data_IF_421883322740
#
_entry.id   IF_421883322740
#
_cell.length_a   1.000
_cell.length_b   1.000
_cell.length_c   1.000
_cell.angle_alpha   90.00
_cell.angle_beta   90.00
_cell.angle_gamma   90.00
#
_symmetry.space_group_name_H-M   'P 1'
#
loop_
_entity.id
_entity.type
_entity.pdbx_description
1 polymer ?
#
# COMPACT_ATOMS: atom_id res chain seq x y z
N UNK A 1 29.91 35.94 -38.04
CA UNK A 1 28.77 35.21 -38.70
C UNK A 1 28.56 34.13 -36.88
N UNK A 2 27.91 33.92 -36.35
CA UNK A 2 28.13 33.58 -34.71
C UNK A 2 27.24 32.23 -35.08
N UNK A 3 27.26 30.96 -35.15
CA UNK A 3 26.70 30.09 -35.28
C UNK A 3 26.42 29.46 -33.92
N UNK A 4 25.19 29.76 -33.31
CA UNK A 4 24.44 29.22 -32.13
C UNK A 4 24.66 27.49 -32.49
N UNK A 5 25.45 26.70 -31.56
CA UNK A 5 25.04 25.55 -31.71
C UNK A 5 24.06 25.57 -30.75
N UNK A 6 22.70 25.78 -31.46
CA UNK A 6 21.41 25.27 -30.14
C UNK A 6 21.81 23.99 -29.31
N UNK A 7 22.12 23.95 -28.42
CA UNK A 7 22.09 22.63 -27.08
C UNK A 7 20.69 22.48 -27.25
N UNK A 8 19.97 21.75 -28.02
CA UNK A 8 19.01 21.43 -28.02
C UNK A 8 18.74 20.01 -26.61
N UNK A 9 19.14 20.54 -25.19
CA UNK A 9 18.57 19.15 -24.38
C UNK A 9 16.90 18.83 -24.57
N UNK A 10 17.09 18.12 -25.28
CA UNK A 10 16.26 16.69 -25.23
C UNK A 10 16.66 16.67 -23.76
N UNK A 11 15.45 16.83 -23.10
CA UNK A 11 15.02 16.22 -21.81
C UNK A 11 14.51 14.97 -22.40
N UNK A 12 15.95 13.56 -21.75
CA UNK A 12 15.25 12.37 -21.69
C UNK A 12 14.28 12.03 -20.87
N UNK A 13 12.61 12.53 -21.31
CA UNK A 13 12.35 12.02 -20.27
C UNK A 13 12.30 10.51 -19.75
N UNK A 14 12.02 10.21 -18.35
CA UNK A 14 11.95 9.02 -17.95
C UNK A 14 11.27 8.12 -18.49
N UNK A 15 11.79 6.99 -18.79
CA UNK A 15 10.55 5.44 -19.59
C UNK A 15 10.06 5.20 -18.49
N UNK A 16 8.56 5.51 -18.22
CA UNK A 16 7.73 5.10 -17.44
C UNK A 16 7.08 3.88 -17.48
N UNK A 17 6.66 2.97 -16.99
CA UNK A 17 5.69 2.11 -17.22
C UNK A 17 4.99 1.81 -16.21
N UNK A 18 3.69 1.33 -16.40
CA UNK A 18 2.49 1.50 -16.07
C UNK A 18 1.68 -0.31 -16.21
N UNK A 19 1.82 -0.81 -15.00
CA UNK A 19 1.29 -2.45 -14.97
C UNK A 19 0.11 -2.76 -14.33
N UNK A 20 -0.62 -2.87 -15.00
CA UNK A 20 -2.03 -3.34 -14.70
C UNK A 20 -2.08 -5.02 -13.97
N UNK A 21 -2.85 -5.09 -13.45
CA UNK A 21 -2.77 -6.06 -12.40
C UNK A 21 -4.42 -6.79 -12.20
N UNK A 22 -4.96 -7.70 -12.49
CA UNK A 22 -5.82 -8.44 -12.66
C UNK A 22 -5.48 -9.83 -11.87
N UNK A 23 -6.60 -10.58 -11.18
CA UNK A 23 -6.58 -11.60 -10.62
C UNK A 23 -7.35 -12.73 -11.24
N UNK A 24 -6.95 -14.02 -11.54
CA UNK A 24 -6.99 -14.82 -12.71
C UNK A 24 -7.93 -16.01 -12.02
N UNK A 25 -7.90 -16.28 -10.83
CA UNK A 25 -8.19 -16.95 -9.32
C UNK A 25 -6.87 -17.91 -9.20
N UNK A 26 -5.63 -17.77 -9.71
CA UNK A 26 -5.20 -18.58 -9.20
C UNK A 26 -3.42 -17.46 -8.67
N UNK A 27 -3.55 -16.24 -9.20
CA UNK A 27 -2.57 -15.22 -8.46
C UNK A 27 -3.00 -14.23 -9.99
N UNK A 28 -1.99 -12.86 -9.60
CA UNK A 28 -1.99 -11.92 -10.41
C UNK A 28 -1.43 -12.08 -11.84
N UNK A 29 -1.88 -11.30 -12.88
CA UNK A 29 -1.17 -11.09 -13.94
C UNK A 29 -1.11 -10.04 -14.32
N UNK A 30 0.04 -9.56 -15.08
CA UNK A 30 0.19 -8.10 -15.28
C UNK A 30 0.39 -7.68 -16.63
N UNK A 31 -0.43 -6.92 -16.99
CA UNK A 31 -0.70 -6.25 -18.12
C UNK A 31 0.22 -5.29 -18.22
N UNK A 32 1.26 -4.83 -19.27
CA UNK A 32 2.29 -3.82 -19.31
C UNK A 32 2.09 -2.83 -20.42
N UNK A 33 1.73 -1.42 -20.08
CA UNK A 33 1.73 -0.38 -21.21
C UNK A 33 2.96 0.69 -20.55
N UNK A 34 3.69 1.03 -21.95
CA UNK A 34 4.94 2.32 -21.68
C UNK A 34 4.84 3.12 -22.47
N UNK A 35 5.12 3.98 -21.47
CA UNK A 35 4.97 5.75 -21.44
C UNK A 35 5.91 5.89 -21.90
N UNK A 36 6.64 6.91 -23.11
CA UNK A 36 7.39 7.52 -23.36
C UNK A 36 7.07 9.25 -23.27
N UNK A 37 7.80 9.89 -22.57
CA UNK A 37 7.42 11.05 -23.21
C UNK A 37 6.33 11.72 -21.92
N UNK A 38 6.05 11.40 -21.01
CA UNK A 38 4.89 11.92 -19.82
C UNK A 38 5.71 12.12 -18.85
N UNK A 39 5.38 13.27 -17.58
CA UNK A 39 5.11 13.17 -16.43
C UNK A 39 4.33 12.15 -15.49
N UNK A 40 4.89 11.92 -14.35
CA UNK A 40 4.19 11.03 -13.06
C UNK A 40 2.74 11.70 -13.06
N UNK A 41 2.54 12.66 -13.06
CA UNK A 41 1.13 12.83 -12.99
C UNK A 41 -0.08 12.24 -14.21
N UNK A 42 0.64 12.93 -14.99
CA UNK A 42 -0.27 12.61 -16.42
C UNK A 42 -0.26 10.09 -16.69
N UNK A 43 1.10 10.18 -16.30
CA UNK A 43 1.00 8.44 -15.97
C UNK A 43 0.33 7.78 -15.23
N UNK A 44 -0.25 8.69 -14.20
CA UNK A 44 -1.10 8.04 -12.80
C UNK A 44 -2.59 8.32 -13.22
N UNK A 45 -2.90 9.42 -14.16
CA UNK A 45 -4.13 9.76 -14.42
C UNK A 45 -4.40 8.82 -15.73
N UNK A 46 -3.59 8.02 -16.59
CA UNK A 46 -3.89 6.91 -17.85
C UNK A 46 -3.89 5.70 -17.18
N UNK A 47 -3.52 5.69 -15.55
CA UNK A 47 -3.76 4.56 -14.99
C UNK A 47 -4.83 4.27 -14.74
N UNK A 48 -5.25 5.24 -14.20
CA UNK A 48 -6.49 5.13 -13.44
C UNK A 48 -7.68 4.91 -14.46
N UNK A 49 -7.48 5.69 -15.65
CA UNK A 49 -8.83 5.33 -16.79
C UNK A 49 -8.34 3.97 -17.58
N UNK A 50 -7.18 3.69 -17.40
CA UNK A 50 -7.08 2.20 -17.94
C UNK A 50 -7.39 1.16 -17.22
N UNK A 51 -7.04 1.43 -15.95
CA UNK A 51 -7.28 0.40 -14.78
C UNK A 51 -7.90 0.22 -13.71
N UNK A 52 -7.69 1.63 -13.02
CA UNK A 52 -8.61 1.63 -11.63
C UNK A 52 -9.82 1.43 -11.22
N UNK A 53 -10.60 2.51 -13.09
CA UNK A 53 -11.91 2.50 -13.02
C UNK A 53 -12.50 1.45 -13.90
N UNK A 54 -11.27 0.15 -14.59
CA UNK A 54 -12.35 -1.15 -15.38
C UNK A 54 -11.65 -2.12 -13.86
N UNK A 55 -11.44 -1.64 -12.97
CA UNK A 55 -11.31 -2.77 -11.65
C UNK A 55 -10.11 -3.39 -11.62
N UNK A 56 -9.02 -2.70 -12.25
CA UNK A 56 -7.87 -3.30 -11.91
C UNK A 56 -7.04 -2.79 -11.13
N UNK A 57 -6.26 -3.02 -10.14
CA UNK A 57 -4.90 -2.75 -9.59
C UNK A 57 -3.93 -1.79 -10.99
N UNK A 58 -2.84 -0.96 -10.37
CA UNK A 58 -1.85 -0.61 -11.34
C UNK A 58 -0.51 -0.49 -10.51
N UNK A 59 0.73 -0.46 -10.99
CA UNK A 59 1.44 -0.04 -10.53
C UNK A 59 2.26 1.06 -11.30
N UNK A 60 3.11 1.78 -11.10
CA UNK A 60 3.91 2.73 -11.98
C UNK A 60 5.09 2.71 -11.44
N UNK A 61 5.94 2.60 -12.49
CA UNK A 61 7.74 2.47 -12.60
C UNK A 61 8.41 3.27 -13.30
N UNK A 62 9.67 3.67 -13.19
CA UNK A 62 10.64 4.01 -14.09
C UNK A 62 11.21 2.79 -14.40
N UNK A 63 12.05 2.81 -15.62
CA UNK A 63 13.12 1.82 -16.21
C UNK A 63 14.02 2.17 -16.61
N UNK A 64 15.71 1.71 -16.66
CA UNK A 64 16.25 2.62 -17.00
C UNK A 64 16.20 2.19 -18.91
N UNK A 65 17.17 2.55 -19.50
CA UNK A 65 17.20 3.12 -20.93
C UNK A 65 17.58 1.99 -21.49
N UNK A 66 17.98 0.73 -20.89
CA UNK A 66 18.32 -0.03 -21.55
C UNK A 66 17.10 -1.08 -20.94
N UNK A 67 15.98 -1.21 -20.76
CA UNK A 67 15.07 -2.03 -19.93
C UNK A 67 15.18 -3.21 -19.30
N UNK A 68 16.83 -3.30 -18.62
CA UNK A 68 17.37 -4.26 -18.41
C UNK A 68 17.60 -4.51 -16.47
N UNK A 69 17.48 -3.45 -15.95
CA UNK A 69 17.40 -2.59 -14.62
C UNK A 69 15.74 -2.78 -14.47
N UNK A 70 15.64 -3.37 -12.73
CA UNK A 70 14.93 -3.57 -11.88
C UNK A 70 13.88 -2.31 -11.68
N UNK A 71 12.36 -2.38 -11.93
CA UNK A 71 11.88 -0.96 -12.20
C UNK A 71 11.59 -0.85 -10.66
N UNK A 72 12.12 0.97 -10.57
CA UNK A 72 12.05 1.28 -9.64
C UNK A 72 10.50 2.39 -9.51
N UNK A 73 9.74 1.49 -8.49
CA UNK A 73 8.47 1.63 -8.39
C UNK A 73 8.59 2.98 -7.53
N UNK A 74 7.26 3.78 -8.22
CA UNK A 74 7.11 5.33 -7.58
C UNK A 74 5.53 4.60 -6.79
N UNK A 75 4.70 4.13 -7.57
CA UNK A 75 3.71 3.43 -7.02
C UNK A 75 3.31 2.18 -6.72
N UNK A 76 2.59 1.64 -6.10
CA UNK A 76 2.29 0.07 -6.08
C UNK A 76 3.61 -0.66 -5.82
N UNK A 77 3.46 -1.52 -6.20
CA UNK A 77 4.88 -2.14 -6.43
C UNK A 77 4.17 -4.05 -7.60
N UNK A 78 5.00 -4.87 -7.59
CA UNK A 78 4.79 -6.15 -8.07
C UNK A 78 3.14 -6.75 -7.13
N UNK A 79 2.40 -6.72 -7.80
CA UNK A 79 1.20 -7.20 -7.13
C UNK A 79 1.47 -9.10 -6.72
N UNK A 80 2.32 -9.17 -7.54
CA UNK A 80 2.66 -10.87 -7.71
C UNK A 80 3.61 -11.06 -6.64
N UNK A 81 4.30 -10.13 -5.78
CA UNK A 81 5.12 -10.74 -4.97
C UNK A 81 4.79 -9.95 -3.57
N UNK A 82 5.42 -10.48 -2.45
CA UNK A 82 4.81 -10.15 -1.03
C UNK A 82 5.90 -8.49 -0.79
N UNK A 83 5.11 -7.78 -0.37
CA UNK A 83 6.00 -6.38 -0.16
C UNK A 83 7.10 -7.00 1.40
N UNK A 84 8.25 -6.62 1.22
CA UNK A 84 9.11 -6.89 2.40
C UNK A 84 9.88 -5.97 2.97
N UNK A 85 9.15 -4.78 2.40
CA UNK A 85 10.05 -3.51 2.96
C UNK A 85 8.89 -2.47 3.21
N UNK A 86 9.46 -1.76 4.47
CA UNK A 86 8.15 -0.24 4.38
C UNK A 86 7.84 0.23 2.83
N UNK A 87 8.97 0.70 2.43
CA UNK A 87 8.53 1.50 1.20
C UNK A 87 7.91 0.59 0.55
N UNK A 88 8.03 -0.63 -0.04
CA UNK A 88 6.92 -1.44 -0.14
C UNK A 88 5.82 -1.26 0.08
N UNK A 89 5.64 -1.45 1.18
CA UNK A 89 3.94 -1.40 1.60
C UNK A 89 3.60 -0.22 1.55
N UNK A 90 4.16 0.92 1.74
CA UNK A 90 3.62 2.20 1.91
C UNK A 90 3.20 1.99 0.13
N UNK A 91 4.02 2.28 -0.73
CA UNK A 91 3.54 2.28 -2.42
C UNK A 91 2.28 1.44 -2.39
N UNK A 92 2.44 0.27 -2.33
CA UNK A 92 1.33 -1.16 -2.12
C UNK A 92 -0.11 -0.45 -1.55
N UNK A 93 -0.03 -0.24 -0.34
CA UNK A 93 -1.07 0.90 0.09
C UNK A 93 -1.56 2.11 -0.45
N UNK A 94 -0.81 3.13 -0.94
CA UNK A 94 -1.32 4.28 -1.62
C UNK A 94 -2.24 3.88 -2.68
N UNK A 95 -1.46 2.62 -4.04
CA UNK A 95 -2.85 2.24 -4.77
C UNK A 95 -3.93 1.82 -4.20
N UNK A 96 -3.66 0.95 -2.82
CA UNK A 96 -4.90 -0.22 -3.01
C UNK A 96 -5.96 0.96 -1.99
N UNK A 97 -5.22 1.78 -1.60
CA UNK A 97 -6.70 2.88 -0.95
C UNK A 97 -7.12 3.79 -2.15
N UNK A 98 -6.36 4.36 -3.20
CA UNK A 98 -6.55 4.62 -4.85
C UNK A 98 -7.55 3.59 -5.41
N UNK A 99 -7.48 2.42 -5.38
CA UNK A 99 -8.44 1.56 -5.92
C UNK A 99 -9.49 1.24 -5.15
N UNK A 100 -9.52 1.40 -3.83
CA UNK A 100 -10.68 1.16 -3.42
C UNK A 100 -11.43 2.14 -3.04
N UNK A 101 -11.10 3.37 -3.10
CA UNK A 101 -12.33 4.94 -3.53
C UNK A 101 -12.54 4.85 -4.65
N UNK A 102 -12.06 4.26 -5.82
CA UNK A 102 -12.57 4.04 -7.23
C UNK A 102 -13.85 3.48 -6.46
N UNK A 103 -13.74 2.22 -6.13
CA UNK A 103 -14.67 0.97 -6.29
C UNK A 103 -15.60 1.79 -5.54
N UNK A 104 -15.32 2.20 -4.02
CA UNK A 104 -16.61 3.09 -3.38
C UNK A 104 -17.19 4.07 -4.04
N UNK A 105 -16.78 5.14 -4.76
CA UNK A 105 -17.63 6.07 -5.88
C UNK A 105 -18.15 5.43 -6.42
N UNK A 106 -18.20 4.02 -7.00
CA UNK A 106 -19.17 3.12 -8.18
C UNK A 106 -20.03 2.39 -7.52
N UNK A 107 -19.75 2.34 -5.66
CA UNK A 107 -21.29 1.43 -5.75
C UNK A 107 -20.52 -0.01 -5.22
N UNK A 108 -19.32 -0.31 -5.35
CA UNK A 108 -19.15 -1.45 -5.58
C UNK A 108 -18.62 -2.22 -4.50
N UNK A 109 -18.16 -3.72 -4.23
CA UNK A 109 -17.62 -4.42 -3.30
C UNK A 109 -16.11 -3.49 -2.80
N UNK A 110 -16.24 -3.85 -1.74
CA UNK A 110 -14.58 -2.57 -0.98
C UNK A 110 -13.37 -3.80 -0.63
N UNK A 111 -13.00 -4.32 -2.07
CA UNK A 111 -12.40 -5.46 -1.74
C UNK A 111 -11.36 -5.64 -3.00
N UNK A 112 -9.94 -5.96 -2.82
CA UNK A 112 -8.79 -6.15 -3.93
C UNK A 112 -9.46 -6.85 -5.05
N UNK A 113 -8.87 -7.17 -6.37
CA UNK A 113 -9.09 -7.56 -7.13
C UNK A 113 -9.32 -9.64 -7.20
N UNK A 114 -8.55 -10.27 -5.97
CA UNK A 114 -8.41 -10.98 -5.36
C UNK A 114 -9.70 -11.64 -4.36
N UNK A 115 -10.40 -10.25 -4.02
CA UNK A 115 -11.16 -10.70 -3.03
C UNK A 115 -10.98 -10.02 -1.36
N UNK A 116 -9.71 -9.89 -1.64
CA UNK A 116 -9.27 -9.83 0.11
C UNK A 116 -9.65 -8.42 0.46
N UNK A 117 -10.11 -8.25 1.51
CA UNK A 117 -10.24 -6.80 2.54
C UNK A 117 -8.82 -6.20 2.54
N UNK A 118 -8.09 -4.66 3.05
CA UNK A 118 -7.29 -4.20 3.24
C UNK A 118 -7.68 -3.74 5.03
N UNK A 119 -7.21 -3.99 5.77
CA UNK A 119 -7.13 -3.88 7.35
C UNK A 119 -5.73 -3.65 7.39
N UNK A 120 -5.82 -2.34 7.72
CA UNK A 120 -4.49 -1.18 8.47
C UNK A 120 -4.31 -1.83 9.75
N UNK A 121 -3.35 -1.41 10.26
CA UNK A 121 -2.59 -1.53 11.41
C UNK A 121 -1.95 -0.15 11.93
N UNK A 122 -2.06 0.30 12.77
CA UNK A 122 -1.28 1.89 13.24
C UNK A 122 -1.77 1.88 14.77
N UNK A 123 -0.81 2.34 15.74
CA UNK A 123 -1.57 3.01 16.86
C UNK A 123 -2.46 3.95 16.67
N UNK A 124 -3.81 4.00 17.58
CA UNK A 124 -4.55 4.59 17.40
C UNK A 124 -4.98 5.24 18.63
N UNK A 125 -5.22 6.77 18.72
CA UNK A 125 -5.78 7.74 20.03
C UNK A 125 -7.19 7.14 19.75
N UNK A 126 -7.90 7.19 21.46
CA UNK A 126 -9.13 6.93 22.02
C UNK A 126 -9.62 6.08 22.06
N UNK A 127 -8.77 4.85 21.84
CA UNK A 127 -8.98 3.69 22.25
C UNK A 127 -10.38 2.64 21.05
N UNK A 128 -10.14 3.37 20.14
CA UNK A 128 -10.91 2.66 18.77
C UNK A 128 -10.32 0.96 18.69
N UNK A 129 -9.04 1.11 18.95
CA UNK A 129 -8.09 -0.05 18.42
C UNK A 129 -7.42 -0.19 17.40
N UNK A 130 -6.14 -0.81 17.37
CA UNK A 130 -5.42 -0.13 16.10
C UNK A 130 -5.72 -0.90 14.85
N UNK A 131 -6.87 -1.66 14.48
CA UNK A 131 -7.47 -2.04 13.34
C UNK A 131 -8.26 -2.00 12.59
N UNK A 132 -7.96 -0.77 11.49
CA UNK A 132 -8.62 -0.29 10.68
C UNK A 132 -8.93 -1.05 8.84
N UNK A 133 -10.58 -0.53 8.75
CA UNK A 133 -10.97 -0.96 7.26
C UNK A 133 -11.25 0.71 6.07
N UNK A 134 -10.42 0.76 5.27
CA UNK A 134 -10.70 2.18 4.78
C UNK A 134 -12.30 1.42 3.76
N UNK A 135 -13.08 2.96 3.83
CA UNK A 135 -14.62 3.11 2.82
C UNK A 135 -15.25 1.77 3.13
N UNK A 136 -15.19 1.27 4.58
CA UNK A 136 -16.77 0.12 4.94
C UNK A 136 -17.14 0.70 5.94
N UNK A 137 -18.53 0.21 6.37
CA UNK A 137 -19.04 0.71 7.67
C UNK A 137 -17.80 0.07 8.83
N UNK A 138 -16.76 -0.80 8.64
CA UNK A 138 -16.80 -1.09 9.52
C UNK A 138 -15.45 -0.55 10.29
N UNK A 139 -16.08 0.50 11.10
CA UNK A 139 -15.24 1.30 11.27
C UNK A 139 -14.97 2.01 12.95
N UNK A 140 -14.00 1.94 13.93
CA UNK A 140 -13.23 0.73 13.91
C UNK A 140 -13.13 -0.52 13.17
N UNK A 141 -12.41 -1.67 13.28
CA UNK A 141 -12.28 -2.82 12.36
C UNK A 141 -12.59 -3.69 13.83
N UNK A 142 -13.77 -4.05 14.11
CA UNK A 142 -14.04 -4.85 15.20
C UNK A 142 -13.66 -6.51 14.94
N UNK A 143 -12.45 -6.42 16.30
CA UNK A 143 -11.37 -7.84 15.77
C UNK A 143 -12.51 -9.44 16.01
N UNK A 144 -13.38 -9.35 16.52
CA UNK A 144 -14.61 -10.50 16.37
C UNK A 144 -15.03 -10.87 14.79
N UNK A 145 -15.42 -9.19 14.29
CA UNK A 145 -15.64 -9.73 12.96
C UNK A 145 -14.59 -9.90 11.58
N UNK A 146 -13.52 -9.75 12.32
CA UNK A 146 -12.24 -9.81 11.40
C UNK A 146 -11.87 -11.15 11.58
N UNK A 147 -12.51 -12.26 12.56
CA UNK A 147 -12.36 -13.63 12.92
C UNK A 147 -10.72 -13.59 13.40
N UNK A 148 -9.75 -12.70 14.07
CA UNK A 148 -8.67 -12.94 14.89
C UNK A 148 -9.20 -13.41 16.36
N UNK A 149 -8.03 -13.93 16.68
CA UNK A 149 -8.18 -15.05 18.16
C UNK A 149 -8.42 -13.89 19.43
N UNK A 150 -9.07 -14.46 20.28
CA UNK A 150 -9.88 -13.52 21.70
C UNK A 150 -8.34 -12.86 21.80
N UNK A 151 -7.06 -13.85 22.02
CA UNK A 151 -5.75 -13.63 22.65
C UNK A 151 -5.13 -12.49 21.86
N UNK A 152 -5.08 -12.46 20.61
CA UNK A 152 -4.35 -11.44 19.98
C UNK A 152 -4.82 -10.54 19.34
N UNK A 153 -6.61 -10.01 19.87
CA UNK A 153 -6.92 -8.77 20.18
C UNK A 153 -6.72 -8.37 21.51
N UNK A 154 -6.52 -9.10 22.30
CA UNK A 154 -6.15 -8.36 23.58
C UNK A 154 -4.73 -8.07 23.67
N UNK A 155 -3.78 -8.98 22.80
CA UNK A 155 -2.34 -8.49 22.72
C UNK A 155 -2.47 -7.03 21.78
N UNK A 156 -3.37 -6.57 20.60
CA UNK A 156 -3.18 -5.63 20.25
C UNK A 156 -3.40 -4.43 20.86
N UNK A 157 -4.89 -4.77 21.75
CA UNK A 157 -5.41 -3.76 22.71
C UNK A 157 -4.28 -3.47 23.78
N UNK A 158 -3.40 -4.20 24.29
CA UNK A 158 -2.05 -3.65 25.41
C UNK A 158 -1.03 -3.34 24.15
N UNK A 159 -1.16 -3.60 22.89
CA UNK A 159 0.11 -2.74 22.15
C UNK A 159 -0.36 -1.31 22.02
N UNK A 160 -1.77 -0.92 21.74
CA UNK A 160 -2.30 0.44 21.14
C UNK A 160 -2.14 1.24 22.72
N UNK A 161 -2.84 0.13 24.21
CA UNK A 161 -2.62 1.17 25.37
C UNK A 161 -1.23 1.86 25.97
N UNK A 162 -0.26 0.80 25.30
CA UNK A 162 1.09 0.83 25.56
C UNK A 162 1.41 2.57 24.70
N UNK A 163 0.89 2.69 23.87
CA UNK A 163 1.23 3.77 23.15
C UNK A 163 0.34 5.13 23.69
N UNK A 164 -1.25 4.77 24.16
CA UNK A 164 -1.77 6.03 24.87
C UNK A 164 -1.88 6.12 26.12
N UNK A 165 -0.51 5.88 26.85
CA UNK A 165 -0.25 6.07 28.31
C UNK A 165 0.63 6.98 28.13
N UNK A 166 0.95 7.79 27.48
CA UNK A 166 1.74 9.12 27.26
C UNK A 166 0.76 9.91 26.93
N UNK A 167 1.60 11.50 27.17
CA UNK A 167 0.90 12.71 26.08
C UNK A 167 1.50 12.46 24.73
N UNK A 168 0.31 12.94 23.71
CA UNK A 168 0.57 12.93 22.36
C UNK A 168 1.37 13.40 22.14
N UNK A 169 2.14 14.74 22.38
CA UNK A 169 3.23 15.50 22.49
C UNK A 169 4.77 15.17 23.06
N UNK A 170 4.62 13.70 23.86
CA UNK A 170 6.03 13.17 24.48
C UNK A 170 6.12 11.96 23.58
N UNK A 171 7.75 11.73 23.41
CA UNK A 171 8.36 10.78 22.97
C UNK A 171 7.66 9.84 23.52
N UNK A 172 7.65 8.37 22.70
CA UNK A 172 7.45 6.75 23.03
C UNK A 172 8.39 6.47 23.50
N UNK A 173 7.88 6.10 24.95
CA UNK A 173 8.77 5.20 25.84
C UNK A 173 9.20 3.95 25.06
N UNK A 174 10.91 3.38 25.64
CA UNK A 174 10.81 1.86 24.64
C UNK A 174 10.33 1.83 23.36
N UNK A 175 10.40 2.86 22.22
CA UNK A 175 9.91 2.91 20.93
C UNK A 175 10.38 1.60 20.59
N UNK A 176 11.78 1.52 20.92
CA UNK A 176 12.03 0.05 19.77
C UNK A 176 11.69 -1.49 20.13
N UNK A 177 11.42 -1.48 21.67
CA UNK A 177 10.46 -2.65 22.19
C UNK A 177 9.38 -2.20 21.58
N UNK A 178 8.61 -1.25 21.71
CA UNK A 178 7.06 -1.53 21.09
C UNK A 178 7.30 -1.39 19.49
N UNK A 179 8.06 -0.86 18.71
CA UNK A 179 8.03 -1.32 17.54
C UNK A 179 8.32 -3.19 16.98
N UNK A 180 9.01 -3.69 17.78
CA UNK A 180 9.36 -4.89 17.76
C UNK A 180 7.75 -5.83 18.39
N UNK A 181 7.41 -5.63 18.99
CA UNK A 181 5.98 -5.94 19.06
C UNK A 181 5.04 -6.00 18.61
N UNK A 182 4.86 -4.87 18.00
CA UNK A 182 4.62 -4.46 16.79
C UNK A 182 4.57 -4.94 15.07
N UNK A 183 6.03 -5.43 15.06
CA UNK A 183 6.12 -5.95 13.74
C UNK A 183 5.93 -7.52 14.51
N UNK A 184 5.56 -7.83 15.48
CA UNK A 184 5.14 -9.45 15.81
C UNK A 184 4.28 -9.29 15.61
N UNK A 185 3.23 -8.76 16.06
CA UNK A 185 2.11 -8.75 16.01
C UNK A 185 1.24 -8.34 14.75
N UNK A 186 2.38 -7.54 13.88
CA UNK A 186 1.33 -7.16 12.32
C UNK A 186 1.43 -9.36 11.92
N UNK A 187 2.76 -9.63 11.70
CA UNK A 187 2.88 -10.85 11.51
C UNK A 187 1.43 -12.04 12.21
N UNK A 188 1.75 -11.52 13.06
CA UNK A 188 0.35 -12.37 14.07
C UNK A 188 -1.26 -12.53 13.49
N UNK A 189 -1.79 -11.32 12.96
CA UNK A 189 -2.74 -10.74 12.18
C UNK A 189 -2.71 -11.12 11.07
N UNK A 190 -1.82 -11.35 9.70
CA UNK A 190 -1.57 -11.48 8.92
C UNK A 190 -1.47 -12.82 8.44
N UNK A 191 -1.50 -14.11 9.33
CA UNK A 191 -1.24 -14.59 9.16
C UNK A 191 -2.49 -15.26 9.69
N UNK A 192 -3.40 -15.20 11.17
CA UNK A 192 -4.64 -14.92 10.97
C UNK A 192 -5.65 -14.70 10.03
N UNK A 193 -5.05 -13.74 9.75
CA UNK A 193 -6.23 -13.56 8.51
C UNK A 193 -5.87 -13.85 6.94
N UNK A 194 -4.72 -14.97 6.71
CA UNK A 194 -4.61 -15.49 5.72
C UNK A 194 -5.89 -15.68 4.71
N UNK A 195 -5.69 -15.09 3.59
CA UNK A 195 -7.05 -15.68 2.44
C UNK A 195 -8.68 -14.91 2.40
N UNK A 196 -8.55 -13.97 3.72
CA UNK A 196 -9.39 -12.93 4.24
C UNK A 196 -9.10 -11.43 4.04
N UNK A 197 -7.70 -11.36 4.61
CA UNK A 197 -7.32 -9.53 4.24
C UNK A 197 -5.75 -9.88 4.30
N UNK A 198 -5.28 -8.75 3.38
CA UNK A 198 -4.12 -8.30 3.50
C UNK A 198 -4.01 -7.02 4.38
N UNK A 199 -3.12 -7.27 5.25
CA UNK A 199 -2.53 -6.44 6.45
C UNK A 199 -1.68 -5.36 6.34
N UNK A 200 -1.38 -4.15 6.47
CA UNK A 200 -0.87 -2.95 5.89
C UNK A 200 -0.61 -2.39 7.31
N UNK A 201 0.90 -2.60 7.56
CA UNK A 201 1.01 -2.27 8.59
C UNK A 201 1.88 -0.53 8.60
N UNK A 202 1.08 0.07 9.36
CA UNK A 202 1.58 1.63 9.52
C UNK A 202 1.79 2.10 10.38
N UNK A 203 2.66 1.51 11.54
CA UNK A 203 3.22 2.08 13.03
C UNK A 203 4.82 1.99 12.64
N UNK A 204 5.15 2.16 11.86
CA UNK A 204 6.64 1.87 11.39
C UNK A 204 7.32 3.01 10.84
N UNK A 205 8.20 3.91 11.38
CA UNK A 205 8.48 5.09 10.58
C UNK A 205 10.00 5.29 10.12
N UNK A 206 10.60 4.25 10.04
CA UNK A 206 12.25 4.31 10.25
C UNK A 206 12.79 3.00 9.21
N UNK A 207 12.49 1.79 10.14
CA UNK A 207 13.25 0.44 9.81
C UNK A 207 13.11 -0.52 9.14
N UNK A 208 13.50 -1.37 8.14
CA UNK A 208 13.57 -2.20 7.41
C UNK A 208 12.30 -3.68 8.33
N UNK A 209 11.53 -4.16 7.78
CA UNK A 209 10.77 -5.05 8.59
C UNK A 209 11.21 -6.37 8.98
#
# INVERSE_FOLDING_TARGET
>A
MTSSAGDEWSAAYPRMRLYGFAFDGTGYVAEIIEHDGYDVETAIEDGDYHFTDTGKLFSLAVTGEHGTSEPTWLLGGDYRVRPTSRAEHRRRRDMQQRYLMSRSRLGEPIVLPDGLRVVRMFPEWGGAGPLWESFTDNYPADPSKLGISVTLADELESWNDHWNARDPEDDLPDAREWLATGRHLYHRVQDELDGVAEVVPEFDAGDPL
#
